data_IF_432118344033
#
_entry.id   IF_432118344033
#
_cell.length_a   1.000
_cell.length_b   1.000
_cell.length_c   1.000
_cell.angle_alpha   90.00
_cell.angle_beta   90.00
_cell.angle_gamma   90.00
#
_symmetry.space_group_name_H-M   'P 1'
#
loop_
_entity.id
_entity.type
_entity.pdbx_description
1 polymer ?
#
# COMPACT_ATOMS: atom_id res chain seq x y z
N UNK A 1 75.23 1.83 69.80
CA UNK A 1 75.01 2.04 68.56
C UNK A 1 74.49 0.67 67.92
N UNK A 2 75.08 0.18 67.36
CA UNK A 2 74.88 -1.19 66.30
C UNK A 2 73.60 -2.11 66.64
N UNK A 3 73.29 -2.45 67.80
CA UNK A 3 72.71 -3.35 68.17
C UNK A 3 71.22 -3.16 68.36
N UNK A 4 71.69 -1.79 68.30
CA UNK A 4 69.78 -0.72 68.69
C UNK A 4 69.57 -0.56 67.20
N UNK A 5 70.33 -0.68 66.03
CA UNK A 5 69.50 -0.59 64.85
C UNK A 5 69.30 -2.10 64.14
N UNK A 6 69.77 -3.00 64.44
CA UNK A 6 69.45 -4.64 64.33
C UNK A 6 67.92 -4.79 65.00
N UNK A 7 67.93 -3.92 66.40
CA UNK A 7 66.61 -4.68 66.91
C UNK A 7 65.29 -3.51 66.08
N UNK A 8 65.52 -2.39 65.48
CA UNK A 8 64.61 -1.17 64.94
C UNK A 8 64.29 -2.11 63.42
N UNK A 9 65.41 -2.46 62.88
CA UNK A 9 65.10 -2.88 61.65
C UNK A 9 64.66 -4.38 61.84
N UNK A 10 64.78 -5.61 62.35
CA UNK A 10 63.98 -6.39 62.85
C UNK A 10 62.41 -6.12 63.23
N UNK A 11 62.16 -5.08 64.09
CA UNK A 11 60.60 -4.55 64.14
C UNK A 11 60.02 -3.83 63.37
N UNK A 12 60.55 -3.17 62.27
CA UNK A 12 59.89 -2.43 60.97
C UNK A 12 59.65 -3.69 60.38
N UNK A 13 60.33 -4.71 60.28
CA UNK A 13 59.88 -6.20 59.25
C UNK A 13 58.92 -6.66 60.11
N UNK A 14 58.79 -6.96 61.12
CA UNK A 14 57.87 -7.38 62.32
C UNK A 14 56.35 -6.48 61.77
N UNK A 15 56.30 -5.43 61.84
CA UNK A 15 55.38 -4.86 61.66
C UNK A 15 54.85 -4.43 60.00
N UNK A 16 55.97 -4.44 58.92
CA UNK A 16 55.55 -4.64 57.79
C UNK A 16 55.00 -6.04 57.54
N UNK A 17 55.43 -6.84 57.43
CA UNK A 17 55.06 -8.77 57.64
C UNK A 17 53.36 -8.80 57.84
N UNK A 18 53.31 -8.23 59.35
CA UNK A 18 52.28 -8.15 60.42
C UNK A 18 51.23 -7.18 59.14
N UNK A 19 51.55 -5.76 58.78
CA UNK A 19 50.99 -5.39 57.55
C UNK A 19 50.37 -6.07 56.70
N UNK A 20 51.37 -6.54 55.53
CA UNK A 20 51.08 -7.29 54.90
C UNK A 20 50.32 -8.77 55.09
N UNK A 21 50.56 -8.98 56.38
CA UNK A 21 49.50 -10.27 56.38
C UNK A 21 48.08 -10.09 56.31
N UNK A 22 47.91 -8.90 57.52
CA UNK A 22 46.60 -8.26 57.75
C UNK A 22 45.67 -7.72 56.40
N UNK A 23 46.40 -6.99 55.60
CA UNK A 23 45.90 -6.54 54.59
C UNK A 23 45.54 -7.95 53.78
N UNK A 24 46.07 -9.22 53.61
CA UNK A 24 45.33 -9.98 52.54
C UNK A 24 44.00 -10.54 53.13
N UNK A 25 43.89 -9.92 54.82
CA UNK A 25 42.56 -10.96 55.45
C UNK A 25 41.64 -10.00 54.95
N UNK A 26 41.60 -8.91 54.27
CA UNK A 26 40.40 -8.38 53.89
C UNK A 26 39.24 -9.19 52.99
N UNK A 27 38.38 -9.77 54.13
CA UNK A 27 37.02 -10.46 53.90
C UNK A 27 36.17 -9.97 52.95
N UNK A 28 36.42 -10.64 51.53
CA UNK A 28 35.62 -10.15 50.37
C UNK A 28 34.15 -10.86 50.68
N UNK A 29 33.02 -10.17 51.51
CA UNK A 29 31.88 -10.35 51.42
C UNK A 29 31.12 -9.97 50.38
N UNK A 30 30.82 -10.48 49.15
CA UNK A 30 30.36 -9.97 48.35
C UNK A 30 28.80 -10.00 49.00
N UNK A 31 27.94 -8.55 48.57
CA UNK A 31 26.90 -7.82 48.97
C UNK A 31 25.88 -8.70 48.09
N UNK A 32 25.31 -9.18 48.71
CA UNK A 32 24.28 -10.02 47.37
C UNK A 32 22.96 -10.24 47.85
N UNK A 33 22.27 -9.48 46.60
CA UNK A 33 20.32 -9.08 46.83
C UNK A 33 20.07 -10.42 46.98
N UNK A 34 19.21 -11.30 47.41
CA UNK A 34 18.19 -12.43 47.10
C UNK A 34 16.56 -11.54 47.09
N UNK A 35 16.34 -12.10 46.62
CA UNK A 35 14.76 -12.41 46.25
C UNK A 35 13.59 -13.32 46.64
N UNK A 36 13.12 -13.31 47.51
CA UNK A 36 11.74 -14.39 47.52
C UNK A 36 11.37 -14.73 46.31
N UNK A 37 11.31 -16.28 45.95
CA UNK A 37 10.67 -17.14 44.59
C UNK A 37 9.52 -16.73 44.70
N UNK A 38 8.70 -16.08 43.90
CA UNK A 38 6.97 -16.00 43.67
C UNK A 38 6.06 -16.90 42.78
N UNK A 39 5.17 -17.21 43.01
CA UNK A 39 4.33 -17.59 42.49
C UNK A 39 3.29 -16.57 41.46
N UNK A 40 2.82 -16.95 39.77
CA UNK A 40 1.81 -16.47 39.67
C UNK A 40 2.07 -16.04 37.98
N UNK A 41 1.75 -15.41 37.12
CA UNK A 41 1.14 -15.54 35.99
C UNK A 41 2.86 -14.72 35.12
N UNK A 42 2.81 -15.28 34.35
CA UNK A 42 4.08 -14.93 33.15
C UNK A 42 3.40 -14.61 31.60
N UNK A 43 3.61 -13.47 31.14
CA UNK A 43 3.14 -13.21 29.93
C UNK A 43 4.51 -12.85 28.73
N UNK A 44 4.22 -13.55 27.61
CA UNK A 44 5.52 -13.17 26.55
C UNK A 44 4.54 -12.06 25.85
N UNK A 45 5.28 -11.03 25.20
CA UNK A 45 4.39 -10.22 24.52
C UNK A 45 5.51 -9.60 23.36
N UNK A 46 4.79 -9.29 22.31
CA UNK A 46 5.58 -8.04 20.93
C UNK A 46 4.84 -6.76 20.97
N UNK A 47 6.04 -6.09 21.23
CA UNK A 47 5.13 -4.63 20.92
C UNK A 47 5.39 -4.33 19.93
N UNK A 48 4.31 -3.51 18.99
CA UNK A 48 4.35 -2.97 17.57
C UNK A 48 3.71 -1.88 17.59
N UNK A 49 4.05 -0.91 16.62
CA UNK A 49 3.23 0.11 16.48
C UNK A 49 2.41 0.03 15.11
N UNK A 50 1.37 0.51 15.09
CA UNK A 50 0.31 0.63 14.41
C UNK A 50 -0.52 2.11 13.55
N UNK A 51 -1.71 2.41 12.45
CA UNK A 51 -2.32 2.81 12.54
C UNK A 51 -3.62 2.39 12.59
N UNK A 52 -4.78 3.48 13.16
CA UNK A 52 -6.17 3.18 13.01
C UNK A 52 -6.48 3.38 11.91
N UNK A 53 -7.37 2.27 11.63
CA UNK A 53 -8.46 2.27 10.10
C UNK A 53 -9.79 1.92 9.96
N UNK A 54 -10.38 2.52 9.61
CA UNK A 54 -11.85 2.09 9.49
C UNK A 54 -12.02 0.71 8.79
N UNK A 55 -13.11 -0.49 9.05
CA UNK A 55 -13.49 -1.84 8.53
C UNK A 55 -13.56 -1.81 7.18
N UNK A 56 -14.14 -0.86 6.78
CA UNK A 56 -14.59 -0.55 5.32
C UNK A 56 -14.80 0.89 5.27
N UNK A 57 -13.59 1.49 4.05
CA UNK A 57 -13.44 2.60 3.22
C UNK A 57 -14.08 2.65 2.12
N UNK A 58 -14.62 3.42 1.57
CA UNK A 58 -14.41 3.52 0.07
C UNK A 58 -14.17 5.02 -0.34
N UNK A 59 -12.90 5.34 -1.32
CA UNK A 59 -13.02 6.39 -2.36
C UNK A 59 -13.93 6.54 -3.24
N UNK A 60 -14.54 7.40 -3.48
CA UNK A 60 -15.62 8.40 -4.22
C UNK A 60 -14.69 9.08 -5.42
N UNK A 61 -14.55 8.86 -6.70
CA UNK A 61 -13.96 9.60 -7.64
C UNK A 61 -15.19 9.62 -8.66
N UNK A 62 -14.84 10.80 -9.97
CA UNK A 62 -15.41 11.19 -10.80
C UNK A 62 -15.00 10.14 -12.07
N UNK A 63 -15.77 9.85 -12.96
CA UNK A 63 -15.67 9.11 -14.58
C UNK A 63 -15.62 10.19 -15.20
N UNK A 64 -16.28 11.61 -15.52
CA UNK A 64 -16.45 12.52 -16.08
C UNK A 64 -15.57 13.56 -16.12
N UNK A 65 -15.43 14.55 -16.72
CA UNK A 65 -14.80 15.85 -16.06
C UNK A 65 -14.97 16.69 -16.51
N UNK A 66 -15.39 17.92 -15.81
CA UNK A 66 -16.22 18.97 -15.33
C UNK A 66 -15.89 19.65 -14.43
N UNK A 67 -16.35 20.90 -14.15
CA UNK A 67 -15.92 21.52 -12.96
C UNK A 67 -17.08 21.40 -12.04
N UNK A 68 -16.88 21.47 -10.64
CA UNK A 68 -17.68 21.61 -9.60
C UNK A 68 -18.91 22.18 -9.10
N UNK A 69 -19.76 22.14 -9.69
CA UNK A 69 -20.89 23.29 -9.69
C UNK A 69 -22.00 23.44 -7.94
N UNK A 70 -22.00 21.89 -7.26
CA UNK A 70 -22.61 21.76 -6.05
C UNK A 70 -22.29 20.99 -5.30
N UNK A 71 -21.57 21.50 -3.83
CA UNK A 71 -21.37 19.96 -3.07
C UNK A 71 -22.21 19.97 -2.10
N UNK A 72 -23.14 18.93 -1.58
CA UNK A 72 -23.92 19.08 -0.50
C UNK A 72 -23.54 17.99 0.37
N UNK A 73 -22.22 17.64 1.06
CA UNK A 73 -22.09 16.90 2.00
C UNK A 73 -20.49 17.82 1.75
N UNK A 74 -20.09 17.78 3.64
CA UNK A 74 -18.39 18.15 4.33
C UNK A 74 -18.34 17.12 5.25
N UNK A 75 -16.88 17.31 5.64
CA UNK A 75 -16.30 16.74 6.91
C UNK A 75 -17.14 15.77 7.79
N UNK A 76 -16.90 14.95 8.19
CA UNK A 76 -18.25 14.15 9.22
C UNK A 76 -19.42 14.27 8.93
N UNK A 77 -20.15 14.67 7.38
CA UNK A 77 -21.23 14.14 7.34
C UNK A 77 -21.82 12.76 7.09
N UNK A 78 -22.82 12.20 7.63
CA UNK A 78 -23.21 11.27 7.36
C UNK A 78 -24.72 11.55 6.37
N UNK A 79 -23.75 9.86 5.36
CA UNK A 79 -24.56 9.77 4.28
C UNK A 79 -24.87 8.62 3.77
N UNK A 80 -25.97 8.57 3.35
CA UNK A 80 -26.57 6.69 2.67
C UNK A 80 -26.42 6.35 1.38
N UNK A 81 -26.58 5.57 1.39
CA UNK A 81 -26.10 4.57 -0.27
C UNK A 81 -27.26 5.49 -1.13
N UNK A 82 -26.54 6.04 -2.41
CA UNK A 82 -27.24 6.72 -3.38
C UNK A 82 -27.36 8.06 -3.14
N UNK A 83 -27.34 8.85 -1.71
CA UNK A 83 -27.23 10.11 -1.61
C UNK A 83 -26.60 11.44 -2.58
N UNK A 84 -26.95 12.11 -3.01
CA UNK A 84 -26.04 12.64 -4.29
C UNK A 84 -25.04 13.82 -2.86
N UNK A 85 -23.76 13.58 -3.10
CA UNK A 85 -22.67 14.23 -2.73
C UNK A 85 -22.08 15.40 -2.97
N UNK A 86 -22.22 15.24 -4.59
CA UNK A 86 -21.45 16.76 -5.68
C UNK A 86 -21.92 16.66 -6.75
N UNK A 87 -22.32 17.88 -7.71
CA UNK A 87 -22.68 17.69 -8.77
C UNK A 87 -21.30 18.63 -9.88
N UNK A 88 -21.41 17.91 -10.57
CA UNK A 88 -20.68 18.36 -12.14
C UNK A 88 -21.19 19.07 -12.79
N UNK A 89 -20.91 20.58 -13.06
CA UNK A 89 -21.63 21.23 -14.35
C UNK A 89 -22.70 20.60 -15.24
N UNK A 90 -23.82 20.07 -15.73
CA UNK A 90 -24.21 19.20 -16.70
C UNK A 90 -24.29 19.90 -18.03
N UNK A 91 -24.39 21.34 -17.79
CA UNK A 91 -24.21 21.93 -19.13
C UNK A 91 -24.29 21.43 -20.64
N UNK A 92 -23.17 20.73 -20.65
CA UNK A 92 -22.86 20.25 -21.60
C UNK A 92 -23.06 18.93 -22.05
N UNK A 93 -23.08 18.06 -21.15
CA UNK A 93 -23.71 16.65 -21.39
C UNK A 93 -25.41 16.75 -21.69
N UNK A 94 -25.83 17.43 -21.23
CA UNK A 94 -27.52 18.21 -21.45
C UNK A 94 -27.67 18.54 -23.26
N UNK A 95 -26.89 19.52 -23.02
CA UNK A 95 -26.62 19.36 -24.97
C UNK A 95 -26.23 18.43 -25.49
N UNK A 96 -24.96 17.56 -25.11
CA UNK A 96 -25.20 16.67 -25.71
C UNK A 96 -26.29 15.49 -26.11
N UNK A 97 -26.83 15.31 -24.74
CA UNK A 97 -27.89 14.09 -25.07
C UNK A 97 -29.28 14.90 -25.99
N UNK A 98 -29.26 16.25 -25.97
CA UNK A 98 -30.38 16.67 -26.70
C UNK A 98 -30.19 16.05 -28.29
N UNK A 99 -28.32 16.84 -28.51
CA UNK A 99 -27.92 16.35 -29.71
C UNK A 99 -28.21 14.87 -30.45
N UNK A 100 -28.04 14.16 -29.34
CA UNK A 100 -28.02 12.86 -29.51
C UNK A 100 -29.41 12.31 -29.55
N UNK A 101 -30.64 12.95 -28.90
CA UNK A 101 -32.45 12.88 -28.85
C UNK A 101 -32.53 13.33 -30.44
N UNK A 102 -31.98 14.07 -31.05
CA UNK A 102 -32.42 15.15 -32.01
C UNK A 102 -32.25 13.92 -33.19
N UNK A 103 -30.72 13.60 -33.23
CA UNK A 103 -30.43 12.42 -34.10
C UNK A 103 -30.93 11.16 -33.72
N UNK A 104 -31.41 10.60 -33.17
CA UNK A 104 -32.77 9.86 -32.90
C UNK A 104 -33.83 9.44 -33.85
N UNK A 105 -34.94 10.77 -33.27
CA UNK A 105 -35.86 11.15 -33.65
C UNK A 105 -35.81 11.75 -35.68
N UNK A 106 -34.94 12.30 -36.14
CA UNK A 106 -34.20 12.14 -37.73
C UNK A 106 -33.96 10.45 -38.56
N UNK A 107 -33.75 9.83 -37.39
CA UNK A 107 -33.40 8.26 -38.01
C UNK A 107 -34.93 7.14 -38.20
N UNK A 108 -35.39 7.98 -36.71
CA UNK A 108 -37.19 7.15 -37.03
C UNK A 108 -37.88 7.99 -37.76
N UNK A 109 -38.00 9.16 -37.99
CA UNK A 109 -38.70 9.37 -39.23
C UNK A 109 -38.20 9.49 -40.59
N UNK A 110 -36.99 8.55 -41.07
CA UNK A 110 -36.04 8.07 -42.08
C UNK A 110 -37.18 6.98 -42.24
N UNK A 111 -37.12 6.06 -41.15
CA UNK A 111 -37.73 4.45 -40.77
C UNK A 111 -38.71 4.84 -41.30
N UNK A 112 -39.84 5.30 -40.96
CA UNK A 112 -41.38 6.09 -41.38
C UNK A 112 -41.07 6.10 -42.84
N UNK A 113 -40.72 7.09 -43.39
CA UNK A 113 -40.16 7.01 -44.45
C UNK A 113 -40.30 6.34 -45.47
N UNK A 114 -39.41 5.42 -45.31
CA UNK A 114 -38.57 4.35 -45.31
C UNK A 114 -39.82 3.16 -45.64
N UNK A 115 -40.74 2.82 -44.57
CA UNK A 115 -41.93 1.81 -44.16
C UNK A 115 -42.86 2.82 -45.74
N UNK A 116 -43.34 3.40 -45.66
CA UNK A 116 -44.22 4.04 -46.43
C UNK A 116 -44.00 3.40 -48.10
N UNK A 117 -42.57 3.90 -48.36
CA UNK A 117 -41.81 3.41 -50.23
C UNK A 117 -42.30 1.85 -50.07
N UNK A 118 -41.96 1.14 -48.74
CA UNK A 118 -42.39 -0.39 -48.57
C UNK A 118 -43.46 -0.88 -48.58
N UNK A 119 -44.87 0.14 -48.31
CA UNK A 119 -46.18 -0.39 -48.43
C UNK A 119 -46.30 0.24 -49.77
N UNK A 120 -45.67 1.03 -50.62
CA UNK A 120 -46.07 1.58 -51.90
C UNK A 120 -45.87 0.40 -53.16
N UNK A 121 -44.42 -0.18 -52.75
CA UNK A 121 -43.49 -1.44 -53.66
C UNK A 121 -44.47 -2.24 -53.27
N UNK A 122 -44.94 -2.49 -52.36
CA UNK A 122 -45.59 -3.90 -51.75
C UNK A 122 -47.50 -4.20 -52.21
N UNK A 123 -48.04 -2.54 -52.47
CA UNK A 123 -49.01 -2.29 -53.15
C UNK A 123 -48.76 -2.45 -54.80
N UNK A 124 -47.64 -2.39 -55.22
CA UNK A 124 -47.44 -2.15 -56.58
C UNK A 124 -47.21 -3.83 -57.08
N UNK A 125 -46.45 -4.56 -56.27
CA UNK A 125 -46.43 -6.23 -56.65
C UNK A 125 -47.54 -6.76 -56.37
N UNK A 126 -48.47 -6.14 -55.29
CA UNK A 126 -49.99 -6.52 -55.23
C UNK A 126 -50.44 -6.90 -56.64
N UNK A 127 -50.67 -5.44 -57.23
CA UNK A 127 -51.04 -4.96 -58.63
C UNK A 127 -50.68 -6.08 -60.05
N UNK A 128 -49.40 -5.96 -59.73
CA UNK A 128 -48.41 -6.67 -60.60
C UNK A 128 -49.12 -8.13 -60.67
N UNK A 129 -48.43 -8.70 -59.78
CA UNK A 129 -49.39 -10.18 -59.25
C UNK A 129 -50.51 -10.49 -59.80
N UNK A 130 -51.33 -10.11 -59.53
CA UNK A 130 -52.53 -9.54 -60.28
C UNK A 130 -53.22 -9.59 -61.64
N UNK A 131 -52.56 -8.03 -62.31
CA UNK A 131 -51.99 -8.90 -63.47
C UNK A 131 -51.54 -9.84 -64.34
N UNK A 132 -50.46 -9.89 -64.18
CA UNK A 132 -49.84 -11.03 -64.18
C UNK A 132 -50.69 -12.67 -64.24
N UNK A 133 -51.26 -12.77 -63.43
CA UNK A 133 -52.09 -13.96 -63.19
C UNK A 133 -53.42 -13.83 -64.61
N UNK A 134 -53.46 -12.56 -64.73
CA UNK A 134 -54.39 -12.48 -66.17
C UNK A 134 -53.82 -12.65 -67.41
N UNK A 135 -52.32 -12.75 -67.01
CA UNK A 135 -51.41 -12.75 -68.78
C UNK A 135 -51.46 -11.49 -69.35
N UNK A 136 -51.80 -10.29 -68.21
CA UNK A 136 -51.43 -8.55 -68.86
C UNK A 136 -50.51 -8.21 -68.81
N UNK A 137 -49.21 -8.57 -68.29
CA UNK A 137 -47.99 -7.64 -67.90
C UNK A 137 -46.95 -8.93 -68.46
N UNK A 138 -45.61 -8.69 -69.23
CA UNK A 138 -44.45 -9.73 -69.08
C UNK A 138 -44.13 -10.04 -68.09
N UNK A 139 -43.68 -11.12 -67.47
CA UNK A 139 -42.70 -12.02 -66.00
C UNK A 139 -41.65 -10.88 -65.76
N UNK A 140 -40.85 -10.37 -66.84
CA UNK A 140 -39.98 -9.04 -65.89
C UNK A 140 -40.35 -8.16 -65.64
N UNK A 141 -41.32 -7.48 -65.77
CA UNK A 141 -42.32 -6.44 -65.15
C UNK A 141 -42.72 -6.87 -63.88
N UNK A 142 -43.07 -8.55 -63.31
CA UNK A 142 -43.01 -8.79 -62.18
C UNK A 142 -42.01 -9.51 -61.07
N UNK A 143 -40.83 -9.88 -61.72
CA UNK A 143 -39.59 -10.00 -61.07
C UNK A 143 -38.87 -8.34 -60.79
N UNK A 144 -39.39 -7.03 -62.02
CA UNK A 144 -39.18 -6.14 -61.65
C UNK A 144 -39.89 -5.31 -60.10
N UNK A 145 -40.88 -5.46 -59.97
CA UNK A 145 -41.52 -5.36 -58.89
C UNK A 145 -40.94 -6.04 -57.63
N UNK A 146 -40.92 -7.69 -57.54
CA UNK A 146 -40.25 -8.06 -56.85
C UNK A 146 -38.75 -7.99 -56.47
N UNK A 147 -37.99 -7.17 -57.08
CA UNK A 147 -36.78 -6.54 -57.20
C UNK A 147 -36.85 -5.18 -56.63
N UNK A 148 -38.12 -4.29 -56.30
CA UNK A 148 -38.25 -3.04 -55.95
C UNK A 148 -38.45 -3.26 -54.39
N UNK A 149 -39.97 -4.30 -54.28
CA UNK A 149 -40.02 -4.30 -53.21
C UNK A 149 -38.88 -4.80 -51.99
N UNK A 150 -38.49 -6.01 -52.29
CA UNK A 150 -36.60 -5.76 -51.53
C UNK A 150 -35.89 -5.41 -51.50
N UNK A 151 -35.66 -4.25 -52.64
CA UNK A 151 -34.75 -2.97 -52.44
C UNK A 151 -35.07 -1.72 -51.31
N UNK A 152 -36.84 -1.67 -51.53
CA UNK A 152 -37.55 -1.14 -50.48
C UNK A 152 -36.97 -2.22 -48.37
N UNK A 153 -37.54 -2.86 -48.56
CA UNK A 153 -37.17 -3.63 -47.43
C UNK A 153 -35.97 -3.75 -47.24
N UNK A 154 -34.60 -3.73 -47.88
CA UNK A 154 -33.23 -3.66 -47.70
C UNK A 154 -33.13 -1.71 -47.14
N UNK A 155 -33.35 -1.05 -48.08
CA UNK A 155 -33.44 0.17 -47.24
C UNK A 155 -34.06 0.42 -45.72
N UNK A 156 -35.30 0.15 -46.03
CA UNK A 156 -36.07 0.06 -44.18
C UNK A 156 -35.23 -0.48 -42.96
N UNK A 157 -34.93 -2.03 -43.35
CA UNK A 157 -33.24 -2.39 -42.50
C UNK A 157 -32.23 -1.88 -42.21
N UNK A 158 -31.87 -1.01 -43.32
CA UNK A 158 -30.70 -0.29 -42.86
C UNK A 158 -30.97 1.04 -42.33
N UNK A 159 -32.10 1.60 -42.43
CA UNK A 159 -32.31 2.61 -41.71
C UNK A 159 -32.82 2.28 -39.96
N UNK A 160 -33.33 1.06 -40.25
CA UNK A 160 -33.78 0.55 -38.69
C UNK A 160 -32.49 -0.43 -37.44
N UNK A 161 -31.04 -0.34 -38.72
CA UNK A 161 -29.98 -0.53 -37.84
C UNK A 161 -29.09 1.02 -37.81
N UNK A 162 -29.40 2.21 -38.60
CA UNK A 162 -29.50 3.49 -38.31
C UNK A 162 -29.69 4.01 -36.54
N UNK A 163 -31.43 3.83 -36.36
CA UNK A 163 -31.86 3.94 -35.21
C UNK A 163 -31.33 3.23 -34.07
N UNK A 164 -30.93 1.70 -34.48
CA UNK A 164 -30.21 1.19 -33.16
C UNK A 164 -28.58 1.61 -32.86
N UNK A 165 -28.04 2.39 -34.14
CA UNK A 165 -26.78 3.06 -33.67
C UNK A 165 -26.86 4.65 -32.85
N UNK A 166 -28.45 5.38 -33.25
CA UNK A 166 -28.64 6.15 -32.60
C UNK A 166 -29.11 6.23 -31.38
N UNK A 167 -29.54 5.21 -30.98
CA UNK A 167 -30.11 5.00 -29.32
C UNK A 167 -28.80 4.32 -28.68
N UNK A 168 -28.12 3.64 -28.83
CA UNK A 168 -26.64 3.56 -28.50
C UNK A 168 -26.11 4.98 -27.99
N UNK A 169 -26.11 5.46 -28.75
CA UNK A 169 -25.72 7.00 -28.79
C UNK A 169 -26.56 7.71 -27.90
N UNK A 170 -27.47 7.73 -27.72
CA UNK A 170 -28.52 8.35 -26.84
C UNK A 170 -28.03 8.07 -25.42
N UNK A 171 -28.29 6.60 -25.50
CA UNK A 171 -27.94 5.94 -23.91
C UNK A 171 -26.28 6.42 -23.09
N UNK A 172 -25.25 6.30 -24.34
CA UNK A 172 -23.95 6.46 -23.88
C UNK A 172 -24.13 7.68 -23.53
N UNK A 173 -24.87 9.18 -24.12
CA UNK A 173 -24.65 10.27 -23.42
C UNK A 173 -25.80 10.67 -22.12
N UNK A 174 -26.79 9.79 -21.96
CA UNK A 174 -27.48 9.34 -20.93
C UNK A 174 -26.79 9.04 -19.76
N UNK A 175 -26.12 7.77 -20.07
CA UNK A 175 -25.33 7.77 -19.16
C UNK A 175 -24.25 8.66 -18.50
N UNK A 176 -23.55 9.27 -19.40
CA UNK A 176 -22.36 10.86 -19.28
C UNK A 176 -22.80 11.48 -18.12
N UNK A 177 -24.25 11.81 -18.65
CA UNK A 177 -25.11 12.86 -18.05
C UNK A 177 -25.28 12.15 -16.29
N UNK A 178 -25.77 11.03 -16.53
CA UNK A 178 -25.71 10.45 -15.01
C UNK A 178 -24.43 10.96 -14.03
N UNK A 179 -23.31 10.33 -14.89
CA UNK A 179 -21.87 10.34 -13.88
C UNK A 179 -21.69 11.92 -13.57
N UNK A 180 -22.47 13.06 -13.95
CA UNK A 180 -22.71 14.41 -13.48
C UNK A 180 -22.45 14.42 -11.81
N UNK A 181 -23.66 13.59 -11.90
CA UNK A 181 -24.37 13.51 -10.41
C UNK A 181 -23.64 12.28 -9.48
N UNK A 182 -22.16 12.74 -8.34
CA UNK A 182 -21.69 12.22 -7.86
C UNK A 182 -22.33 11.40 -6.67
N UNK A 183 -22.62 10.15 -6.58
CA UNK A 183 -23.28 9.71 -5.24
C UNK A 183 -22.11 8.87 -4.21
N UNK A 184 -22.84 8.57 -2.81
CA UNK A 184 -22.52 7.65 -1.70
C UNK A 184 -22.82 6.65 -2.67
N UNK A 185 -21.61 5.58 -2.79
CA UNK A 185 -21.85 3.79 -2.78
C UNK A 185 -21.99 2.54 -1.90
N UNK A 186 -22.04 3.85 -0.40
CA UNK A 186 -22.07 3.25 0.51
C UNK A 186 -22.85 3.81 1.75
N UNK A 187 -23.65 3.91 2.56
CA UNK A 187 -24.04 4.37 3.73
C UNK A 187 -22.82 4.13 4.66
N UNK A 188 -22.91 5.21 5.56
CA UNK A 188 -21.20 5.78 6.14
C UNK A 188 -20.77 7.42 6.48
N UNK A 189 -19.79 7.50 7.01
CA UNK A 189 -19.46 9.13 7.05
C UNK A 189 -18.47 9.51 6.45
N UNK A 190 -18.32 10.47 5.65
CA UNK A 190 -17.45 11.49 4.99
C UNK A 190 -16.30 11.57 5.72
N UNK A 191 -15.15 11.17 5.72
CA UNK A 191 -13.75 10.98 6.46
C UNK A 191 -13.19 12.25 6.13
N UNK A 192 -13.04 12.68 4.49
CA UNK A 192 -12.10 13.01 3.81
C UNK A 192 -12.64 13.94 2.29
N UNK A 193 -12.85 14.97 2.08
CA UNK A 193 -13.09 16.04 0.88
C UNK A 193 -11.82 16.18 0.19
N UNK A 194 -11.52 16.18 -0.69
CA UNK A 194 -10.19 16.47 -0.92
C UNK A 194 -10.67 17.41 -2.53
N UNK A 195 -11.65 18.10 -2.47
CA UNK A 195 -12.14 19.01 -3.95
C UNK A 195 -13.08 20.28 -3.21
N UNK A 196 -12.98 21.63 -3.91
CA UNK A 196 -13.72 22.56 -3.70
C UNK A 196 -14.69 22.98 -4.51
N UNK A 197 -15.88 23.76 -3.91
CA UNK A 197 -16.84 23.94 -5.86
C UNK A 197 -16.08 25.21 -6.33
N UNK A 198 -16.28 25.01 -7.82
CA UNK A 198 -15.70 26.13 -8.66
C UNK A 198 -14.11 25.19 -8.94
N UNK A 199 -13.68 24.13 -8.56
CA UNK A 199 -12.65 23.39 -9.06
C UNK A 199 -12.76 23.00 -10.47
N UNK A 200 -11.98 22.61 -11.33
CA UNK A 200 -12.26 21.53 -12.05
C UNK A 200 -11.78 20.01 -11.96
N UNK A 201 -12.40 19.41 -12.61
CA UNK A 201 -11.94 17.48 -12.27
C UNK A 201 -11.59 17.18 -13.65
N UNK A 202 -10.62 16.51 -13.55
CA UNK A 202 -9.88 15.93 -14.95
C UNK A 202 -10.31 14.29 -14.33
N UNK A 203 -11.13 13.62 -15.00
CA UNK A 203 -10.96 12.05 -15.13
C UNK A 203 -10.59 11.58 -16.11
N UNK A 204 -9.76 12.09 -17.43
CA UNK A 204 -9.44 11.84 -18.53
C UNK A 204 -8.38 10.52 -18.58
N UNK A 205 -7.57 10.49 -17.35
CA UNK A 205 -6.03 9.79 -17.42
C UNK A 205 -6.23 8.63 -16.30
N UNK A 206 -7.05 9.36 -14.98
CA UNK A 206 -7.03 8.40 -13.64
C UNK A 206 -8.02 8.78 -13.02
N UNK A 207 -8.93 8.42 -12.36
CA UNK A 207 -10.15 8.42 -11.34
C UNK A 207 -9.80 9.13 -10.16
N UNK A 208 -9.64 10.96 -10.26
CA UNK A 208 -9.32 11.68 -8.98
C UNK A 208 -9.95 11.28 -7.88
N UNK A 209 -9.24 10.98 -6.84
CA UNK A 209 -9.69 10.88 -5.16
C UNK A 209 -11.11 12.21 -4.61
N UNK A 210 -12.24 12.21 -4.73
CA UNK A 210 -12.89 13.47 -4.54
C UNK A 210 -12.80 13.12 -3.04
N UNK A 211 -13.84 12.19 -2.18
CA UNK A 211 -13.80 11.69 -1.11
C UNK A 211 -13.40 10.50 -0.58
N UNK A 212 -13.65 10.31 0.74
CA UNK A 212 -13.28 9.11 1.15
C UNK A 212 -14.48 8.99 2.11
N UNK A 213 -15.01 7.81 2.11
CA UNK A 213 -16.52 7.40 3.29
C UNK A 213 -16.03 6.06 3.69
N UNK A 214 -16.45 6.11 5.22
CA UNK A 214 -16.02 5.09 5.92
C UNK A 214 -17.19 4.61 6.20
N UNK A 215 -17.51 3.36 6.29
CA UNK A 215 -19.09 2.91 6.03
C UNK A 215 -19.23 2.70 7.82
N UNK A 216 -18.58 2.43 8.98
CA UNK A 216 -18.83 1.94 10.12
C UNK A 216 -17.73 2.44 10.90
N UNK A 217 -17.60 3.42 11.66
CA UNK A 217 -16.47 3.93 12.89
C UNK A 217 -16.46 3.27 14.13
N UNK A 218 -17.80 2.29 14.58
CA UNK A 218 -17.96 1.72 16.06
C UNK A 218 -16.81 0.17 15.37
N UNK A 219 -16.10 0.30 14.49
CA UNK A 219 -15.47 -1.17 13.87
C UNK A 219 -14.31 -0.58 13.48
N UNK A 220 -13.40 -0.77 13.95
CA UNK A 220 -12.00 0.60 13.80
C UNK A 220 -10.79 -0.94 13.76
N UNK A 221 -9.87 -1.05 12.82
CA UNK A 221 -8.79 -1.67 12.65
C UNK A 221 -7.67 -1.58 13.30
N UNK A 222 -6.33 -1.75 13.64
CA UNK A 222 -5.19 -1.17 13.65
C UNK A 222 -4.68 -1.79 12.89
N UNK A 223 -3.78 -1.18 12.20
CA UNK A 223 -3.18 -2.25 11.41
C UNK A 223 -1.05 -2.17 11.51
N UNK A 224 -1.08 -3.00 12.90
CA UNK A 224 0.37 -2.83 13.42
C UNK A 224 1.49 -3.70 12.80
N UNK A 225 2.91 -3.08 12.39
CA UNK A 225 3.61 -2.85 11.72
C UNK A 225 4.29 -4.59 12.61
N UNK A 226 4.27 -5.68 12.25
CA UNK A 226 5.17 -6.56 13.31
C UNK A 226 6.37 -6.95 13.14
N UNK A 227 7.71 -6.76 13.28
CA UNK A 227 9.09 -7.47 12.76
C UNK A 227 9.20 -8.86 12.51
N UNK A 228 9.93 -9.08 11.16
CA UNK A 228 10.08 -9.99 10.52
C UNK A 228 10.99 -11.02 12.10
N UNK A 229 11.55 -11.03 12.40
CA UNK A 229 12.09 -11.69 13.63
C UNK A 229 11.00 -12.01 15.02
N UNK A 230 9.75 -11.26 14.46
CA UNK A 230 8.70 -11.72 15.75
C UNK A 230 7.07 -12.58 15.05
N UNK A 231 7.09 -11.94 13.79
CA UNK A 231 5.89 -12.51 13.10
C UNK A 231 5.45 -14.02 13.04
N UNK A 232 6.35 -14.39 13.35
CA UNK A 232 6.63 -16.52 13.39
C UNK A 232 5.69 -16.77 14.17
N UNK A 233 5.52 -15.98 15.73
CA UNK A 233 4.71 -16.27 17.18
C UNK A 233 3.58 -15.81 17.12
N UNK A 234 3.28 -14.86 16.03
CA UNK A 234 2.06 -14.13 16.12
C UNK A 234 1.04 -15.37 15.21
N UNK A 235 -0.13 -15.33 15.83
CA UNK A 235 -1.57 -16.27 15.68
C UNK A 235 -2.73 -15.65 15.32
N UNK A 236 -3.61 -15.63 14.52
CA UNK A 236 -4.77 -15.34 14.74
C UNK A 236 -6.10 -15.85 15.95
N UNK A 237 -6.40 -14.77 16.60
CA UNK A 237 -7.22 -14.86 17.30
C UNK A 237 -6.46 -14.74 18.95
N UNK A 238 -4.96 -14.54 18.94
CA UNK A 238 -4.77 -13.65 20.24
C UNK A 238 -4.91 -12.41 20.61
N UNK A 239 -4.81 -12.12 22.14
CA UNK A 239 -5.65 -11.02 22.47
C UNK A 239 -4.55 -9.88 21.97
N UNK A 240 -4.79 -8.93 22.14
CA UNK A 240 -4.35 -7.83 22.08
C UNK A 240 -4.48 -6.60 23.21
N UNK A 241 -3.70 -5.93 23.61
CA UNK A 241 -3.78 -4.88 23.96
C UNK A 241 -3.41 -3.50 23.93
N UNK A 242 -3.60 -2.28 23.13
CA UNK A 242 -3.46 -1.24 22.42
C UNK A 242 -3.45 0.27 23.32
N UNK A 243 -2.73 0.75 23.70
CA UNK A 243 -2.91 2.54 23.60
C UNK A 243 -3.13 3.32 22.38
N UNK A 244 -3.41 4.74 22.68
CA UNK A 244 -3.08 5.33 21.40
C UNK A 244 -2.85 6.81 21.89
N UNK A 245 -2.06 7.41 21.40
CA UNK A 245 -1.59 8.51 21.50
C UNK A 245 -2.28 9.29 22.37
N UNK A 246 -3.34 10.07 21.62
CA UNK A 246 -4.56 10.53 22.22
C UNK A 246 -5.12 10.11 23.62
N UNK A 247 -4.69 9.35 23.83
CA UNK A 247 -5.81 8.25 25.40
C UNK A 247 -4.45 7.52 25.99
N UNK A 248 -3.47 8.09 26.28
CA UNK A 248 -2.41 7.29 26.92
C UNK A 248 -2.43 6.82 27.88
N UNK A 249 -3.94 6.75 29.08
CA UNK A 249 -4.25 6.23 30.11
C UNK A 249 -5.77 5.48 30.15
N UNK A 250 -5.69 5.22 28.72
CA UNK A 250 -7.04 3.97 28.38
C UNK A 250 -6.37 3.17 27.60
N UNK A 251 -6.54 2.05 27.92
CA UNK A 251 -6.17 0.56 27.34
C UNK A 251 -7.48 -0.20 26.62
N UNK A 252 -7.40 0.06 25.28
CA UNK A 252 -8.31 -0.66 24.46
C UNK A 252 -7.51 -2.28 24.26
N UNK A 253 -8.76 -2.92 24.32
CA UNK A 253 -8.91 -4.45 23.73
C UNK A 253 -9.11 -4.89 22.66
N UNK A 254 -8.34 -5.63 21.88
CA UNK A 254 -8.33 -6.27 20.76
C UNK A 254 -8.13 -7.27 20.35
N UNK A 255 -8.21 -8.41 19.28
CA UNK A 255 -7.98 -9.23 18.93
C UNK A 255 -7.11 -9.53 17.53
N UNK A 256 -5.99 -10.47 17.28
CA UNK A 256 -5.27 -10.91 15.78
C UNK A 256 -6.47 -11.03 14.77
N UNK A 257 -6.67 -10.38 13.63
CA UNK A 257 -7.84 -10.91 12.66
C UNK A 257 -7.36 -11.99 11.96
N UNK A 258 -6.27 -11.17 11.40
CA UNK A 258 -5.10 -11.91 10.22
C UNK A 258 -3.47 -11.29 10.73
N UNK A 259 -2.57 -11.91 9.71
CA UNK A 259 -1.37 -11.43 9.29
C UNK A 259 -1.62 -11.19 7.71
N UNK A 260 -1.21 -10.32 7.16
CA UNK A 260 -0.93 -10.24 5.64
C UNK A 260 0.52 -10.81 5.25
N UNK A 261 0.42 -11.51 4.48
CA UNK A 261 1.17 -12.11 3.61
C UNK A 261 2.54 -11.26 3.17
N UNK A 262 1.97 -10.31 2.42
CA UNK A 262 2.99 -9.21 2.01
C UNK A 262 3.99 -8.61 3.17
N UNK A 263 5.17 -8.71 2.82
CA UNK A 263 5.72 -7.41 3.99
C UNK A 263 6.03 -6.27 3.57
N UNK A 264 5.92 -5.36 4.12
CA UNK A 264 6.21 -4.10 4.23
C UNK A 264 7.54 -3.83 4.62
N UNK A 265 8.20 -2.86 3.56
CA UNK A 265 9.55 -2.77 3.53
C UNK A 265 10.09 -1.19 3.52
N UNK A 266 10.11 -0.99 4.82
CA UNK A 266 10.63 0.73 4.98
C UNK A 266 11.77 0.84 5.18
N UNK A 267 12.47 1.50 4.89
CA UNK A 267 13.98 2.26 5.05
C UNK A 267 14.63 0.58 5.86
N UNK A 268 14.96 -0.56 4.31
CA UNK A 268 15.35 -1.97 4.74
C UNK A 268 15.16 -2.58 6.26
N UNK A 269 14.20 -1.78 6.89
CA UNK A 269 13.45 -2.79 7.85
C UNK A 269 12.38 -3.49 7.18
N UNK A 270 12.37 -4.60 7.34
CA UNK A 270 11.31 -5.80 6.83
C UNK A 270 10.00 -6.00 8.34
N UNK A 271 9.03 -5.66 7.71
CA UNK A 271 7.71 -5.60 8.57
C UNK A 271 6.52 -6.33 8.28
N UNK A 272 5.14 -6.98 9.30
CA UNK A 272 4.20 -7.76 8.37
C UNK A 272 3.45 -7.12 9.07
N UNK A 273 2.62 -6.56 8.33
CA UNK A 273 1.27 -5.83 8.90
C UNK A 273 0.23 -6.57 9.49
N UNK A 274 0.21 -6.44 10.44
CA UNK A 274 -0.83 -7.41 11.46
C UNK A 274 -2.35 -6.63 11.68
N UNK A 275 -3.30 -7.96 11.10
CA UNK A 275 -4.80 -6.88 11.24
C UNK A 275 -5.37 -7.14 12.69
N UNK A 276 -5.48 -6.18 13.54
CA UNK A 276 -6.36 -6.49 14.56
C UNK A 276 -7.31 -5.41 14.54
N UNK A 277 -8.58 -6.28 14.85
CA UNK A 277 -10.11 -6.03 15.15
C UNK A 277 -9.85 -5.17 16.43
N UNK A 278 -10.58 -4.29 16.40
CA UNK A 278 -10.78 -2.79 17.54
C UNK A 278 -11.86 -2.43 17.81
N UNK A 279 -12.70 -2.65 18.46
CA UNK A 279 -13.97 -2.11 18.61
C UNK A 279 -14.08 -0.70 19.50
N UNK A 280 -14.93 -0.39 18.65
CA UNK A 280 -15.22 1.37 19.41
C UNK A 280 -16.65 1.93 19.48
N UNK A 281 -17.02 1.31 20.34
CA UNK A 281 -18.67 1.80 20.96
C UNK A 281 -18.59 3.10 21.11
N UNK A 282 -17.70 3.37 21.70
CA UNK A 282 -17.73 5.24 22.28
C UNK A 282 -17.65 6.23 21.35
N UNK A 283 -17.24 5.89 20.48
CA UNK A 283 -16.60 6.85 18.75
C UNK A 283 -14.99 7.35 19.15
N UNK A 284 -14.23 7.26 19.87
CA UNK A 284 -13.22 8.04 20.60
C UNK A 284 -12.13 7.78 19.57
N UNK A 285 -12.09 6.38 19.25
CA UNK A 285 -10.75 6.08 18.32
C UNK A 285 -11.29 6.64 16.98
N UNK A 286 -10.69 6.80 16.14
CA UNK A 286 -10.69 7.30 14.62
C UNK A 286 -9.71 7.03 14.05
N UNK A 287 -9.76 6.94 12.49
CA UNK A 287 -8.69 7.04 11.77
C UNK A 287 -7.79 7.65 11.10
N UNK A 288 -6.65 7.27 11.43
CA UNK A 288 -5.27 8.16 11.13
C UNK A 288 -4.73 7.98 12.53
N UNK A 289 -5.20 7.26 13.69
CA UNK A 289 -4.67 7.23 14.80
C UNK A 289 -3.49 6.42 15.13
N UNK A 290 -2.35 6.85 15.49
CA UNK A 290 -1.32 5.77 15.73
C UNK A 290 -1.94 5.09 17.20
N UNK A 291 -1.34 3.94 17.23
CA UNK A 291 -1.48 2.97 18.41
C UNK A 291 -0.35 2.29 18.61
N UNK A 292 0.30 2.44 19.96
CA UNK A 292 1.21 1.38 20.41
C UNK A 292 0.87 0.04 20.68
N UNK A 293 0.74 -0.92 20.29
CA UNK A 293 0.68 -2.28 20.04
C UNK A 293 1.07 -3.56 21.16
N UNK A 294 0.32 -3.78 21.77
CA UNK A 294 1.18 -5.06 22.57
C UNK A 294 0.47 -6.51 22.70
N UNK A 295 0.87 -7.05 21.60
CA UNK A 295 0.17 -8.89 21.83
C UNK A 295 0.71 -9.71 22.63
N UNK A 296 0.09 -10.74 23.53
CA UNK A 296 0.05 -11.43 23.92
C UNK A 296 0.33 -12.83 23.24
N UNK A 297 1.63 -13.23 23.41
CA UNK A 297 2.16 -14.04 22.51
C UNK A 297 2.38 -15.85 23.26
N UNK A 298 2.33 -15.56 24.27
CA UNK A 298 2.52 -16.95 25.53
C UNK A 298 1.96 -16.23 26.55
N UNK A 299 0.93 -16.92 27.32
CA UNK A 299 0.18 -16.57 28.74
C UNK A 299 0.67 -18.65 29.22
N UNK A 300 1.44 -17.90 30.73
CA UNK A 300 1.32 -19.26 31.75
C UNK A 300 1.05 -18.64 32.87
N UNK A 301 -0.32 -19.74 33.55
CA UNK A 301 -0.66 -19.01 34.22
C UNK A 301 -0.53 -19.43 35.73
N UNK A 302 -0.28 -19.52 36.86
CA UNK A 302 0.26 -19.69 38.18
C UNK A 302 1.38 -20.80 37.86
N UNK A 303 2.95 -19.38 38.03
CA UNK A 303 4.09 -20.59 37.46
C UNK A 303 5.10 -19.83 38.81
N UNK A 304 5.54 -20.89 38.65
CA UNK A 304 7.38 -20.09 39.68
C UNK A 304 7.86 -18.90 38.95
N UNK A 305 7.97 -17.48 39.04
CA UNK A 305 8.33 -16.55 38.99
C UNK A 305 9.84 -16.54 39.62
N UNK A 306 10.92 -16.47 38.75
CA UNK A 306 12.31 -16.08 39.01
C UNK A 306 13.25 -14.73 38.29
N UNK A 307 13.15 -13.91 38.79
CA UNK A 307 13.71 -12.52 38.46
C UNK A 307 15.09 -13.34 37.67
N UNK A 308 15.11 -12.36 36.38
CA UNK A 308 16.11 -12.78 35.33
C UNK A 308 17.20 -12.22 36.02
N UNK A 309 17.49 -11.38 36.60
CA UNK A 309 19.12 -11.06 37.32
C UNK A 309 20.00 -12.27 37.76
N UNK A 310 18.56 -12.82 38.87
CA UNK A 310 19.64 -14.14 39.40
C UNK A 310 19.68 -15.10 38.25
N UNK A 311 19.19 -15.14 37.37
CA UNK A 311 19.09 -16.26 36.27
C UNK A 311 20.80 -15.99 35.54
N UNK A 312 20.77 -14.53 35.61
CA UNK A 312 22.18 -13.76 34.70
C UNK A 312 23.47 -13.88 36.21
N UNK A 313 22.84 -13.99 37.37
CA UNK A 313 23.95 -13.78 38.23
C UNK A 313 25.21 -15.66 38.27
N UNK A 314 26.95 -15.25 38.19
CA UNK A 314 27.41 -16.30 37.54
C UNK A 314 28.42 -16.33 39.03
N UNK A 315 28.19 -17.08 39.81
CA UNK A 315 28.95 -16.93 41.32
C UNK A 315 30.20 -17.66 41.18
N UNK A 316 31.17 -17.25 41.49
CA UNK A 316 32.75 -17.55 41.68
C UNK A 316 32.75 -18.32 42.49
N UNK A 317 33.66 -19.68 43.01
CA UNK A 317 34.07 -20.39 43.90
C UNK A 317 34.34 -18.93 45.31
N UNK A 318 34.83 -17.77 45.09
CA UNK A 318 35.11 -17.08 46.19
C UNK A 318 33.46 -16.86 47.18
N UNK A 319 32.29 -16.79 46.21
CA UNK A 319 31.12 -16.06 46.35
C UNK A 319 30.75 -17.38 47.02
N UNK A 320 30.32 -18.34 46.39
CA UNK A 320 29.81 -19.92 47.16
C UNK A 320 30.68 -19.88 48.88
N UNK A 321 31.83 -19.40 48.86
CA UNK A 321 32.52 -19.64 49.94
C UNK A 321 32.26 -18.34 51.09
N UNK A 322 32.08 -17.32 50.78
CA UNK A 322 31.48 -16.29 51.58
C UNK A 322 30.43 -16.73 51.94
N UNK A 323 29.23 -17.33 51.10
CA UNK A 323 27.67 -17.51 51.23
C UNK A 323 28.27 -18.60 51.88
N UNK A 324 28.45 -19.73 52.79
CA UNK A 324 28.50 -20.55 53.09
C UNK A 324 28.05 -21.41 52.38
N UNK A 325 28.21 -22.09 51.13
CA UNK A 325 27.67 -22.66 50.22
C UNK A 325 27.85 -23.80 49.59
N UNK A 326 28.10 -25.11 49.35
CA UNK A 326 29.22 -25.72 48.67
C UNK A 326 29.17 -25.44 47.36
N UNK A 327 30.38 -25.14 47.05
CA UNK A 327 30.65 -25.08 45.53
C UNK A 327 30.31 -26.18 44.34
N UNK A 328 29.46 -25.87 43.39
CA UNK A 328 29.17 -27.08 42.61
C UNK A 328 30.40 -27.47 42.15
N UNK A 329 30.08 -28.74 41.51
CA UNK A 329 31.13 -29.69 40.89
C UNK A 329 31.89 -28.87 39.36
N UNK A 330 30.83 -28.45 39.04
CA UNK A 330 31.07 -27.50 37.38
C UNK A 330 32.51 -26.60 37.81
N UNK A 331 32.02 -25.50 38.77
CA UNK A 331 33.17 -24.86 38.89
C UNK A 331 34.40 -25.30 39.83
N UNK A 332 34.62 -26.24 39.96
CA UNK A 332 35.63 -26.47 40.64
C UNK A 332 37.19 -26.86 39.82
N UNK A 333 36.28 -27.04 38.23
CA UNK A 333 36.85 -27.83 37.61
C UNK A 333 37.54 -26.78 36.56
N UNK A 334 36.94 -25.75 36.79
CA UNK A 334 37.44 -24.59 35.71
C UNK A 334 38.27 -23.42 36.66
N UNK A 335 38.61 -23.85 37.59
CA UNK A 335 40.04 -23.34 38.01
C UNK A 335 41.32 -23.51 37.73
N UNK A 336 41.43 -24.78 37.15
CA UNK A 336 42.84 -26.39 36.90
C UNK A 336 43.27 -26.27 35.27
N UNK A 337 43.47 -25.20 35.19
CA UNK A 337 44.08 -25.26 33.48
C UNK A 337 45.40 -24.19 32.89
N UNK A 338 46.13 -24.03 33.92
CA UNK A 338 47.58 -23.45 33.68
C UNK A 338 48.40 -24.12 32.52
N UNK A 339 48.24 -23.45 31.30
CA UNK A 339 49.33 -23.34 30.53
C UNK A 339 50.58 -24.43 30.29
N UNK A 340 50.85 -25.10 29.13
CA UNK A 340 51.56 -26.44 29.74
C UNK A 340 52.59 -26.92 28.50
N UNK A 341 51.88 -26.45 27.07
CA UNK A 341 52.52 -26.64 25.42
C UNK A 341 53.15 -28.31 25.02
N UNK A 342 53.07 -28.72 23.98
CA UNK A 342 53.65 -29.59 22.74
C UNK A 342 52.86 -30.92 22.23
N UNK A 343 52.85 -31.02 20.96
CA UNK A 343 53.20 -32.15 20.40
C UNK A 343 52.69 -33.77 20.30
N UNK A 344 52.40 -34.82 19.54
CA UNK A 344 52.25 -34.31 18.26
C UNK A 344 51.69 -35.96 17.62
N UNK A 345 50.34 -35.63 16.55
CA UNK A 345 50.51 -36.97 16.22
C UNK A 345 49.07 -37.08 14.88
N UNK A 346 49.29 -36.96 14.07
CA UNK A 346 48.41 -37.68 12.16
C UNK A 346 46.90 -37.27 12.34
N UNK A 347 47.02 -36.42 11.40
CA UNK A 347 45.61 -36.86 10.72
C UNK A 347 45.98 -36.35 8.95
N UNK A 348 45.34 -37.32 8.66
CA UNK A 348 44.99 -37.31 6.86
C UNK A 348 44.73 -36.05 6.06
N UNK A 349 44.93 -36.03 4.71
CA UNK A 349 44.35 -34.54 4.43
C UNK A 349 42.95 -34.77 3.84
N UNK A 350 42.45 -33.79 3.76
CA UNK A 350 41.11 -33.74 2.85
C UNK A 350 40.67 -32.10 2.16
N UNK A 351 40.14 -31.88 0.97
CA UNK A 351 39.30 -30.74 0.53
C UNK A 351 38.39 -30.24 0.69
N UNK A 352 38.14 -28.49 1.10
CA UNK A 352 38.93 -27.39 0.03
C UNK A 352 37.47 -26.43 1.08
N UNK A 353 38.09 -25.13 0.72
CA UNK A 353 37.37 -24.25 0.41
C UNK A 353 38.18 -22.50 -0.66
N UNK A 354 37.76 -22.30 -1.16
CA UNK A 354 38.41 -21.12 -2.00
C UNK A 354 38.42 -20.11 -1.60
N UNK A 355 39.58 -19.12 -2.21
CA UNK A 355 40.14 -17.88 -2.11
C UNK A 355 39.37 -16.33 -1.97
N UNK A 356 39.59 -15.29 -1.47
CA UNK A 356 40.64 -14.77 -0.44
C UNK A 356 41.10 -13.52 -0.72
N UNK A 357 42.42 -13.35 -0.10
CA UNK A 357 43.27 -11.79 -0.54
C UNK A 357 42.12 -10.77 -0.48
N UNK A 358 42.41 -9.52 0.48
CA UNK A 358 44.06 -8.96 1.17
C UNK A 358 43.93 -7.84 0.15
N UNK A 359 44.55 -6.34 0.68
CA UNK A 359 45.30 -6.33 2.37
C UNK A 359 45.55 -4.94 2.24
N UNK A 360 46.20 -4.56 3.57
CA UNK A 360 46.87 -3.44 3.87
C UNK A 360 47.90 -2.66 2.53
N UNK A 361 48.85 -1.89 2.79
CA UNK A 361 48.61 -0.34 3.48
C UNK A 361 48.89 0.79 2.52
N UNK A 362 49.01 1.94 2.58
CA UNK A 362 49.83 2.68 3.90
C UNK A 362 49.50 4.32 4.04
N UNK A 363 49.73 4.70 5.01
CA UNK A 363 49.98 6.53 5.22
C UNK A 363 49.43 7.62 4.40
N UNK A 364 49.18 8.55 4.94
CA UNK A 364 49.31 10.10 4.53
C UNK A 364 48.15 10.76 5.14
N UNK A 365 48.75 11.60 6.41
CA UNK A 365 48.80 13.51 6.58
C UNK A 365 47.39 14.42 5.73
N UNK A 366 46.89 15.26 6.70
CA UNK A 366 46.34 16.22 6.29
C UNK A 366 44.53 16.60 6.56
N UNK A 367 44.52 18.04 6.97
CA UNK A 367 42.89 18.36 7.36
C UNK A 367 42.24 19.41 6.85
N UNK A 368 41.70 19.90 7.08
CA UNK A 368 39.75 19.41 6.30
C UNK A 368 39.35 20.99 5.67
N UNK A 369 38.10 20.49 5.04
CA UNK A 369 37.47 21.33 4.48
C UNK A 369 36.46 20.58 3.37
N UNK A 370 35.27 20.97 2.57
CA UNK A 370 34.32 22.43 2.97
C UNK A 370 33.32 22.60 2.04
N UNK A 371 32.00 22.85 1.57
CA UNK A 371 31.58 23.22 1.01
C UNK A 371 31.07 21.60 0.09
N UNK A 372 29.68 21.39 -0.06
CA UNK A 372 29.15 20.38 -0.81
C UNK A 372 28.54 20.79 -1.99
N UNK A 373 28.57 20.38 -3.29
CA UNK A 373 27.83 21.04 -5.10
C UNK A 373 26.47 20.69 -5.14
N UNK A 374 25.99 21.48 -5.63
CA UNK A 374 24.61 21.52 -6.29
C UNK A 374 24.49 21.70 -7.99
N UNK A 375 23.54 21.30 -8.70
CA UNK A 375 23.10 21.56 -9.91
C UNK A 375 23.60 21.30 -10.75
N UNK A 376 22.45 20.81 -12.02
CA UNK A 376 22.64 21.26 -13.36
C UNK A 376 23.81 20.82 -14.42
N UNK A 377 23.39 20.34 -15.93
CA UNK A 377 24.10 19.73 -16.62
C UNK A 377 24.24 17.90 -16.58
N UNK A 378 23.31 17.08 -17.76
CA UNK A 378 22.67 17.30 -18.83
C UNK A 378 23.89 17.79 -20.21
N UNK A 379 24.24 17.01 -21.23
CA UNK A 379 23.22 15.47 -21.00
C UNK A 379 23.57 15.55 -22.59
N UNK A 380 25.00 14.42 -23.03
CA UNK A 380 24.99 14.99 -24.66
C UNK A 380 25.00 13.37 -25.12
N UNK A 381 24.05 13.90 -27.02
CA UNK A 381 24.36 12.70 -28.12
C UNK A 381 24.02 11.29 -27.89
N UNK A 382 23.24 11.08 -28.83
CA UNK A 382 24.10 10.37 -30.30
C UNK A 382 22.68 10.36 -31.28
N UNK A 383 23.61 10.51 -32.84
CA UNK A 383 23.08 10.68 -33.87
C UNK A 383 23.74 9.38 -35.05
N UNK A 384 22.54 8.68 -35.32
CA UNK A 384 23.29 9.04 -36.68
C UNK A 384 22.29 9.52 -38.01
N UNK A 385 22.28 8.88 -39.19
CA UNK A 385 23.61 9.68 -39.89
C UNK A 385 21.99 10.20 -41.16
N UNK A 386 22.34 11.10 -42.08
CA UNK A 386 21.80 11.79 -43.53
C UNK A 386 21.90 10.70 -44.71
N UNK A 387 21.08 10.57 -45.79
CA UNK A 387 21.45 10.30 -47.26
C UNK A 387 20.66 11.10 -48.06
N UNK A 388 20.94 11.23 -49.33
CA UNK A 388 20.22 12.51 -50.06
C UNK A 388 20.23 12.08 -51.50
N UNK A 389 19.28 12.05 -52.43
CA UNK A 389 18.93 11.59 -54.16
C UNK A 389 18.10 12.26 -54.45
N UNK A 390 18.52 13.14 -55.27
CA UNK A 390 18.10 13.62 -56.77
C UNK A 390 16.08 13.65 -57.43
N UNK A 391 15.80 14.16 -57.87
CA UNK A 391 14.63 14.83 -58.95
C UNK A 391 14.29 13.84 -60.30
N UNK A 392 13.81 14.28 -60.58
CA UNK A 392 13.02 15.47 -61.41
C UNK A 392 11.32 15.84 -61.81
N UNK A 393 11.30 17.05 -61.22
CA UNK A 393 9.72 17.72 -61.58
C UNK A 393 10.01 18.17 -63.16
N UNK A 394 8.77 17.95 -64.43
CA UNK A 394 8.82 18.12 -65.38
C UNK A 394 7.84 19.31 -65.64
N UNK A 395 8.01 20.09 -66.55
CA UNK A 395 7.30 20.99 -67.80
C UNK A 395 5.98 21.19 -67.65
N UNK A 396 5.14 21.99 -67.58
CA UNK A 396 3.52 22.13 -67.79
C UNK A 396 2.62 23.42 -67.81
N UNK A 397 3.55 24.93 -68.61
CA UNK A 397 3.50 26.01 -68.35
C UNK A 397 1.93 26.72 -68.76
N UNK A 398 1.48 28.00 -69.05
CA UNK A 398 0.45 28.63 -69.34
C UNK A 398 -0.50 29.43 -67.59
N UNK A 399 -0.66 30.74 -67.72
CA UNK A 399 0.09 31.74 -68.88
C UNK A 399 -1.34 32.53 -69.23
N UNK A 400 -1.73 33.61 -68.21
CA UNK A 400 -2.91 34.71 -68.67
C UNK A 400 -2.63 35.22 -67.10
N UNK A 401 -3.22 36.85 -67.77
CA UNK A 401 -3.06 37.78 -66.26
C UNK A 401 -4.71 38.31 -66.01
N UNK A 402 -4.34 38.93 -64.88
CA UNK A 402 -5.39 39.93 -64.12
C UNK A 402 -5.29 41.46 -64.95
N UNK A 403 -6.47 42.50 -64.72
CA UNK A 403 -7.14 42.48 -63.77
C UNK A 403 -8.12 43.25 -63.71
N UNK A 404 -9.55 44.15 -63.00
CA UNK A 404 -9.73 45.32 -62.98
C UNK A 404 -11.56 45.10 -62.92
N UNK A 405 -11.57 45.30 -61.70
CA UNK A 405 -13.46 46.39 -61.12
C UNK A 405 -14.79 45.31 -61.11
N UNK A 406 -15.16 45.12 -60.20
CA UNK A 406 -16.55 45.50 -59.99
C UNK A 406 -16.36 45.72 -58.31
#
# INVERSE_FOLDING_TARGET
MRRILLALLILGGAITAYGYYSVRTVEFVPDVSTVAVTEGDIVDTVGATGALEAVTTVQVGSQVSGIIQELHVDFNSIVREGDVIMRLDPSLFETQLEQARANLLRSEAEVERLSVAVDDAATQLRRSRELAAGELISETELEAAEVALRSAEAQRKSAQAQVRQSQASLSMNEVNLEHTVIRAPIDGIVTSRLVDVGQTVAASFQAPELFVIAADLTKMRVIANIDESDVGRIRPNQRVTFTVDAFPAEEFEGSVSQIRLEPIVTQNVVTYATVIDAPNPELKLKPGMTATVTVEVARRENVTRIPNSALRFRPTPAVFAALGQPVPPELQLAGRGGSGRARSGAMPAGAERPAGTSGAEARGFGPPGGGGPGGFGGGGGFGPPGGGGEGPGGFGGGGGPDPERR
#
